data_IF_447360243591
#
_entry.id   IF_447360243591
#
_cell.length_a   1.000
_cell.length_b   1.000
_cell.length_c   1.000
_cell.angle_alpha   90.00
_cell.angle_beta   90.00
_cell.angle_gamma   90.00
#
_symmetry.space_group_name_H-M   'P 1'
#
loop_
_entity.id
_entity.type
_entity.pdbx_description
1 polymer ?
#
# COMPACT_ATOMS: atom_id res chain seq x y z
N UNK A 1 1.28 -10.80 -30.49
CA UNK A 1 1.05 -9.31 -29.77
C UNK A 1 -0.32 -9.19 -29.59
N UNK A 2 -1.36 -9.39 -28.84
CA UNK A 2 -2.90 -8.98 -28.34
C UNK A 2 -3.91 -9.17 -29.74
N UNK A 3 -4.26 -10.46 -29.60
CA UNK A 3 -4.70 -10.28 -31.00
C UNK A 3 -6.11 -9.39 -31.33
N UNK A 4 -6.59 -8.91 -29.97
CA UNK A 4 -8.21 -8.34 -30.01
C UNK A 4 -8.14 -7.60 -28.54
N UNK A 5 -7.02 -6.33 -29.16
CA UNK A 5 -6.85 -5.11 -27.82
C UNK A 5 -7.54 -5.10 -27.04
N UNK A 6 -9.01 -4.55 -27.37
CA UNK A 6 -10.40 -4.15 -26.77
C UNK A 6 -10.78 -5.11 -25.95
N UNK A 7 -10.42 -6.19 -26.22
CA UNK A 7 -11.14 -7.48 -25.52
C UNK A 7 -9.60 -7.60 -24.52
N UNK A 8 -8.31 -8.07 -24.76
CA UNK A 8 -6.92 -8.72 -24.15
C UNK A 8 -6.54 -7.05 -23.47
N UNK A 9 -6.93 -6.13 -23.69
CA UNK A 9 -6.25 -5.13 -22.79
C UNK A 9 -7.54 -3.98 -22.11
N UNK A 10 -8.70 -4.16 -22.69
CA UNK A 10 -9.64 -3.09 -22.22
C UNK A 10 -10.33 -3.62 -20.87
N UNK A 11 -10.72 -4.99 -21.22
CA UNK A 11 -11.79 -5.88 -20.38
C UNK A 11 -10.74 -5.74 -18.89
N UNK A 12 -9.36 -5.90 -18.66
CA UNK A 12 -8.72 -6.41 -17.54
C UNK A 12 -8.91 -4.70 -17.27
N UNK A 13 -7.88 -3.83 -18.00
CA UNK A 13 -7.88 -2.34 -17.16
C UNK A 13 -9.08 -2.14 -16.75
N UNK A 14 -10.55 -2.14 -17.09
CA UNK A 14 -11.78 -2.13 -16.59
C UNK A 14 -12.17 -2.37 -15.66
N UNK A 15 -12.11 -3.59 -15.41
CA UNK A 15 -11.91 -4.69 -14.14
C UNK A 15 -10.85 -4.33 -13.08
N UNK A 16 -9.46 -3.75 -13.30
CA UNK A 16 -8.82 -3.30 -12.13
C UNK A 16 -9.11 -1.85 -12.14
N UNK A 17 -9.50 -0.95 -12.86
CA UNK A 17 -10.41 0.28 -12.23
C UNK A 17 -11.41 0.13 -11.61
N UNK A 18 -12.69 -1.21 -12.15
CA UNK A 18 -13.71 -0.99 -10.70
C UNK A 18 -13.59 -1.53 -9.88
N UNK A 19 -12.61 -2.15 -10.06
CA UNK A 19 -12.20 -2.93 -8.67
C UNK A 19 -11.35 -1.84 -7.62
N UNK A 20 -10.40 -0.78 -7.73
CA UNK A 20 -9.83 -0.21 -7.41
C UNK A 20 -10.90 0.96 -6.53
N UNK A 21 -11.82 1.66 -7.57
CA UNK A 21 -13.24 2.29 -7.69
C UNK A 21 -13.93 2.22 -6.05
N UNK A 22 -14.09 0.10 -6.54
CA UNK A 22 -15.15 -0.14 -5.14
C UNK A 22 -14.45 -0.15 -3.63
N UNK A 23 -13.03 -0.18 -3.87
CA UNK A 23 -12.03 -0.21 -2.52
C UNK A 23 -12.44 1.21 -1.95
N UNK A 24 -11.91 1.72 -3.12
CA UNK A 24 -11.86 3.63 -2.57
C UNK A 24 -13.18 3.78 -1.91
N UNK A 25 -14.61 3.79 -2.82
CA UNK A 25 -15.79 4.24 -2.43
C UNK A 25 -16.24 3.73 -0.95
N UNK A 26 -15.78 2.03 -1.24
CA UNK A 26 -15.99 1.60 0.30
C UNK A 26 -15.82 2.26 1.46
N UNK A 27 -14.13 2.21 1.42
CA UNK A 27 -13.33 3.11 2.58
C UNK A 27 -13.85 4.29 3.04
N UNK A 28 -14.18 5.27 1.72
CA UNK A 28 -14.86 6.58 2.03
C UNK A 28 -15.70 6.48 2.76
N UNK A 29 -16.88 5.80 2.09
CA UNK A 29 -18.47 5.54 3.21
C UNK A 29 -18.25 4.88 4.44
N UNK A 30 -17.14 4.12 4.22
CA UNK A 30 -17.37 3.31 6.11
C UNK A 30 -16.57 4.19 6.91
N UNK A 31 -15.40 5.13 6.33
CA UNK A 31 -15.25 6.87 7.10
C UNK A 31 -16.00 7.70 7.67
N UNK A 32 -17.08 7.74 6.37
CA UNK A 32 -17.78 8.65 6.60
C UNK A 32 -18.60 8.29 8.12
N UNK A 33 -19.10 7.29 8.43
CA UNK A 33 -19.97 6.49 9.64
C UNK A 33 -19.25 6.74 10.70
N UNK A 34 -17.89 6.08 10.84
CA UNK A 34 -17.14 6.05 12.74
C UNK A 34 -16.00 6.64 12.99
N UNK A 35 -15.75 7.63 12.10
CA UNK A 35 -14.87 8.16 12.59
C UNK A 35 -13.44 7.89 12.12
N UNK A 36 -12.47 8.26 13.90
CA UNK A 36 -10.55 8.25 13.24
C UNK A 36 -10.41 6.53 13.59
N UNK A 37 -11.50 5.62 14.31
CA UNK A 37 -11.31 4.45 14.23
C UNK A 37 -11.72 3.43 13.06
N UNK A 38 -12.13 3.84 12.19
CA UNK A 38 -12.72 3.25 10.82
C UNK A 38 -11.35 3.93 9.90
N UNK A 39 -11.01 4.95 10.06
CA UNK A 39 -10.23 5.45 9.24
C UNK A 39 -8.69 4.61 9.05
N UNK A 40 -7.95 4.11 10.61
CA UNK A 40 -7.21 3.04 10.78
C UNK A 40 -7.61 2.17 10.18
N UNK A 41 -8.82 1.23 10.35
CA UNK A 41 -9.30 -0.17 9.62
C UNK A 41 -9.54 -0.11 8.03
N UNK A 42 -9.57 1.39 7.41
CA UNK A 42 -9.38 1.22 6.09
C UNK A 42 -8.26 1.28 5.60
N UNK A 43 -7.38 2.19 6.17
CA UNK A 43 -5.58 1.82 5.60
C UNK A 43 -5.17 0.92 6.17
N UNK A 44 -5.38 -0.01 7.22
CA UNK A 44 -5.05 -1.15 7.24
C UNK A 44 -5.69 -2.10 6.09
N UNK A 45 -6.89 -2.19 5.66
CA UNK A 45 -7.05 -2.84 4.63
C UNK A 45 -6.60 -2.77 3.27
N UNK A 46 -6.24 -1.32 2.90
CA UNK A 46 -5.62 -0.78 1.75
C UNK A 46 -4.41 -1.67 1.78
N UNK A 47 -3.72 -1.37 3.08
CA UNK A 47 -2.49 -1.88 2.64
C UNK A 47 -2.27 -3.62 2.49
N UNK A 48 -3.36 -4.43 3.11
CA UNK A 48 -3.25 -5.91 3.28
C UNK A 48 -3.76 -6.12 1.58
N UNK A 49 -4.76 -5.22 1.03
CA UNK A 49 -5.22 -5.36 0.13
C UNK A 49 -3.88 -5.30 -1.47
N UNK A 50 -3.20 -4.04 -0.91
CA UNK A 50 -1.97 -4.10 -1.57
C UNK A 50 -0.92 -5.33 -1.55
N UNK A 51 -0.88 -5.79 0.08
CA UNK A 51 0.46 -6.90 -0.27
C UNK A 51 -0.01 -8.15 -0.75
N UNK A 52 -1.58 -8.75 -0.64
CA UNK A 52 -2.39 -9.91 -1.15
C UNK A 52 -2.10 -9.68 -3.06
N UNK A 53 -2.63 -8.38 -3.45
CA UNK A 53 -2.42 -8.28 -4.99
C UNK A 53 -1.19 -8.25 -5.55
N UNK A 54 0.27 -7.54 -4.72
CA UNK A 54 1.75 -7.48 -5.52
C UNK A 54 2.37 -9.09 -4.94
N UNK A 55 1.95 -10.11 -3.82
CA UNK A 55 2.57 -11.24 -4.09
C UNK A 55 2.01 -12.07 -5.27
N UNK A 56 0.58 -11.75 -5.23
CA UNK A 56 -0.34 -12.86 -6.25
C UNK A 56 0.19 -12.32 -8.02
N UNK A 57 0.59 -11.34 -8.50
CA UNK A 57 1.12 -10.89 -9.34
C UNK A 57 2.44 -11.92 -9.38
N UNK A 58 3.37 -11.98 -8.89
CA UNK A 58 4.35 -13.06 -8.96
C UNK A 58 3.72 -14.68 -9.10
N UNK A 59 3.22 -14.72 -7.74
CA UNK A 59 2.97 -16.40 -7.25
C UNK A 59 1.80 -17.05 -8.14
N UNK A 60 0.61 -15.97 -8.91
CA UNK A 60 -0.12 -16.38 -9.51
C UNK A 60 0.32 -16.74 -10.86
N UNK A 61 1.40 -16.07 -11.86
CA UNK A 61 2.35 -16.50 -12.45
C UNK A 61 3.17 -17.73 -12.72
N UNK A 62 3.93 -17.78 -11.61
CA UNK A 62 4.75 -19.09 -11.31
C UNK A 62 4.41 -20.31 -10.67
N UNK A 63 3.52 -19.79 -9.67
CA UNK A 63 3.46 -20.89 -8.67
C UNK A 63 4.09 -21.02 -7.16
N UNK A 64 5.09 -20.36 -7.14
CA UNK A 64 6.29 -20.10 -5.94
C UNK A 64 5.92 -19.12 -5.30
N UNK A 65 5.79 -19.45 -4.11
CA UNK A 65 5.76 -18.27 -3.42
C UNK A 65 7.49 -18.31 -2.45
N UNK A 66 7.84 -17.07 -1.76
CA UNK A 66 9.36 -16.51 -1.79
C UNK A 66 8.66 -16.30 -0.27
N UNK A 67 9.59 -16.27 0.66
CA UNK A 67 9.50 -15.37 2.03
C UNK A 67 10.37 -13.76 0.85
N UNK A 68 11.28 -13.63 0.07
CA UNK A 68 11.94 -12.72 -0.47
C UNK A 68 10.98 -11.42 -0.57
N UNK A 69 9.57 -12.23 -0.80
CA UNK A 69 8.73 -11.10 -1.41
C UNK A 69 8.10 -10.15 0.16
N UNK A 70 7.82 -10.94 0.71
CA UNK A 70 7.14 -10.48 2.06
C UNK A 70 8.41 -9.35 2.43
N UNK A 71 9.37 -9.94 2.65
CA UNK A 71 10.76 -9.70 3.25
C UNK A 71 11.53 -7.91 2.69
N UNK A 72 11.10 -8.25 1.40
CA UNK A 72 11.30 -7.08 0.35
C UNK A 72 10.32 -5.84 0.60
N UNK A 73 9.03 -6.92 1.23
CA UNK A 73 7.85 -5.44 1.56
C UNK A 73 7.40 -4.85 2.56
N UNK A 74 8.10 -5.71 3.36
CA UNK A 74 8.25 -5.26 4.78
C UNK A 74 9.63 -4.17 5.01
N UNK A 75 10.57 -3.78 4.47
CA UNK A 75 11.28 -3.30 4.01
C UNK A 75 11.12 -2.13 3.65
N UNK A 76 10.32 -2.09 2.66
CA UNK A 76 9.62 -1.17 1.71
C UNK A 76 8.68 -0.18 2.92
N UNK A 77 8.27 -1.18 3.22
CA UNK A 77 7.10 -0.38 4.17
C UNK A 77 7.53 0.39 5.52
N UNK A 78 8.77 -0.27 6.12
CA UNK A 78 9.27 0.56 7.15
C UNK A 78 9.97 1.85 6.56
N UNK A 79 10.87 1.58 5.75
CA UNK A 79 11.39 2.85 4.67
C UNK A 79 10.03 3.89 4.59
N UNK A 80 9.17 3.68 3.54
CA UNK A 80 7.94 4.83 4.00
C UNK A 80 7.52 5.28 5.34
N UNK A 81 7.52 4.58 6.26
CA UNK A 81 7.42 4.70 7.66
C UNK A 81 8.00 5.52 8.11
N UNK A 82 9.28 5.54 7.97
CA UNK A 82 10.60 5.97 8.57
C UNK A 82 10.73 7.41 7.52
N UNK A 83 10.11 7.94 6.47
CA UNK A 83 10.42 9.18 5.93
C UNK A 83 8.68 10.12 5.85
N UNK A 84 7.72 9.25 5.77
CA UNK A 84 6.31 9.20 5.92
C UNK A 84 5.68 9.95 7.26
N UNK A 85 6.65 9.74 8.48
CA UNK A 85 5.91 9.90 9.86
C UNK A 85 5.83 11.48 10.44
N UNK A 86 5.50 11.93 11.32
CA UNK A 86 6.13 13.38 11.68
C UNK A 86 7.09 13.27 12.73
N UNK A 87 8.17 14.28 12.75
CA UNK A 87 9.01 14.10 14.00
C UNK A 87 8.83 14.10 15.24
N UNK A 88 7.57 14.60 15.39
CA UNK A 88 6.91 14.39 16.92
C UNK A 88 6.54 12.92 16.94
N UNK A 89 5.69 11.96 16.39
CA UNK A 89 5.84 10.60 16.26
C UNK A 89 7.09 9.94 16.50
N UNK A 90 7.51 10.26 15.78
CA UNK A 90 9.35 9.80 16.02
C UNK A 90 9.88 9.58 16.65
N UNK A 91 9.97 10.55 17.58
CA UNK A 91 10.56 10.91 18.87
C UNK A 91 10.12 10.25 20.42
N UNK A 92 8.91 9.62 19.71
CA UNK A 92 8.03 8.85 20.66
C UNK A 92 8.33 7.16 20.22
N UNK A 93 8.95 6.83 18.96
CA UNK A 93 8.46 5.43 18.55
C UNK A 93 9.97 4.79 18.08
N UNK A 94 10.63 6.28 17.91
CA UNK A 94 12.78 5.84 17.50
C UNK A 94 13.27 7.03 17.54
N UNK A 95 13.10 7.46 19.36
CA UNK A 95 14.02 8.85 19.39
C UNK A 95 15.83 8.60 19.42
N UNK A 96 16.28 7.93 19.35
CA UNK A 96 17.51 7.52 18.73
C UNK A 96 18.09 6.93 17.45
N UNK A 97 16.90 7.60 16.05
CA UNK A 97 17.41 7.29 14.78
C UNK A 97 18.42 7.63 14.30
N UNK A 98 19.17 6.98 13.53
CA UNK A 98 20.76 6.84 12.75
C UNK A 98 20.49 8.05 11.93
N UNK A 99 21.61 8.71 11.17
CA UNK A 99 21.67 9.52 10.10
C UNK A 99 20.61 10.24 9.78
N UNK A 100 20.47 11.11 11.44
CA UNK A 100 19.35 12.22 11.20
C UNK A 100 18.00 11.98 10.70
N UNK A 101 17.63 10.54 11.15
CA UNK A 101 16.21 10.08 10.60
C UNK A 101 14.93 10.95 11.37
N UNK A 102 15.76 11.44 12.04
CA UNK A 102 14.65 12.03 13.45
C UNK A 102 14.01 13.29 12.57
N UNK A 103 14.70 14.22 12.09
CA UNK A 103 13.83 15.24 11.65
C UNK A 103 13.26 15.30 10.02
N UNK A 104 13.52 14.38 9.45
CA UNK A 104 13.06 13.79 7.89
C UNK A 104 11.66 13.88 7.85
N UNK A 105 11.43 14.71 6.79
CA UNK A 105 9.41 14.32 6.62
C UNK A 105 9.22 14.26 5.30
N UNK A 106 9.18 13.71 4.67
CA UNK A 106 8.47 13.74 3.14
C UNK A 106 6.84 13.90 3.24
N UNK A 107 6.76 14.22 2.12
CA UNK A 107 5.00 13.78 1.75
C UNK A 107 4.70 12.34 1.53
N UNK A 108 3.58 12.02 1.60
CA UNK A 108 3.46 10.72 1.69
C UNK A 108 3.83 10.27 0.22
N UNK A 109 3.36 11.19 -0.57
CA UNK A 109 3.41 10.91 -2.14
C UNK A 109 4.61 10.42 -3.04
N UNK A 110 5.70 11.27 -2.01
CA UNK A 110 7.31 11.19 -2.34
C UNK A 110 8.16 10.69 -1.62
N UNK A 111 7.65 9.95 -0.24
CA UNK A 111 8.16 8.66 0.68
C UNK A 111 8.54 7.07 -0.08
N UNK A 112 7.87 7.07 -0.94
CA UNK A 112 7.91 6.27 -1.75
C UNK A 112 9.73 6.02 -2.93
#
# INVERSE_FOLDING_TARGET
MFPRPGRDIGFPVAGCALLFAVFLAGGLIYESFQGRAAERLVTVMLIDAIIVLGIQIYVGNTGVLSFGHIGFGAIAGYAFAVFAISPEEKLKRIPDAPFGLNDVLLNPALAV
#
